data_IF_941594436010
#
_entry.id   IF_941594436010
#
_cell.length_a   1.000
_cell.length_b   1.000
_cell.length_c   1.000
_cell.angle_alpha   90.00
_cell.angle_beta   90.00
_cell.angle_gamma   90.00
#
_symmetry.space_group_name_H-M   'P 1'
#
loop_
_entity.id
_entity.type
_entity.pdbx_description
1 polymer ?
#
# COMPACT_ATOMS: atom_id res chain seq x y z
N UNK A 1 -7.57 -6.49 4.52
CA UNK A 1 -6.99 -5.36 5.03
C UNK A 1 -5.72 -4.88 4.55
N UNK A 2 -5.98 -3.35 4.29
CA UNK A 2 -5.15 -2.62 3.28
C UNK A 2 -3.98 -2.58 4.34
N UNK A 3 -2.65 -1.63 3.98
CA UNK A 3 -1.65 -1.94 4.74
C UNK A 3 -0.65 -1.02 4.03
N UNK A 4 -0.09 -0.06 4.94
CA UNK A 4 1.24 0.94 3.70
C UNK A 4 2.58 0.12 4.37
N UNK A 5 2.84 0.03 3.28
CA UNK A 5 4.36 -0.82 3.27
C UNK A 5 5.13 0.68 4.77
N UNK A 6 6.07 -0.63 5.41
CA UNK A 6 7.07 0.33 6.10
C UNK A 6 7.85 1.17 5.44
N UNK A 7 9.21 2.00 6.74
CA UNK A 7 9.87 2.81 6.34
C UNK A 7 10.51 2.80 5.31
N UNK A 8 10.96 3.78 4.15
CA UNK A 8 12.20 3.77 3.47
C UNK A 8 13.54 5.03 3.62
N UNK A 9 13.92 5.06 3.59
CA UNK A 9 15.11 6.44 3.32
C UNK A 9 13.99 7.81 3.22
N UNK A 10 13.52 7.25 1.62
CA UNK A 10 12.67 8.54 1.16
C UNK A 10 10.95 8.89 1.63
N UNK A 11 11.36 8.08 2.71
CA UNK A 11 9.59 8.18 3.60
C UNK A 11 10.64 9.32 4.91
N UNK A 12 11.96 8.89 5.97
CA UNK A 12 12.58 9.48 6.13
C UNK A 12 12.72 11.18 5.62
N UNK A 13 13.01 11.04 4.44
CA UNK A 13 13.52 12.45 3.94
C UNK A 13 12.72 13.12 3.05
N UNK A 14 10.77 12.96 3.51
CA UNK A 14 9.77 13.74 2.58
C UNK A 14 10.41 13.57 0.98
N UNK A 15 10.82 12.46 0.38
CA UNK A 15 11.00 12.55 -0.98
C UNK A 15 9.53 11.75 -1.63
N UNK A 16 9.14 12.43 -2.33
CA UNK A 16 8.24 11.39 -4.00
C UNK A 16 9.08 10.32 -4.56
N UNK A 17 8.13 9.04 -3.84
CA UNK A 17 9.04 7.70 -4.47
C UNK A 17 8.35 7.18 -5.94
N UNK A 18 6.85 7.32 -5.98
CA UNK A 18 6.28 6.82 -7.12
C UNK A 18 6.76 5.44 -6.91
N UNK A 19 7.01 4.98 -8.82
CA UNK A 19 7.78 3.39 -9.13
C UNK A 19 9.33 3.80 -8.72
N UNK A 20 9.91 4.31 -8.20
CA UNK A 20 11.55 3.98 -7.89
C UNK A 20 11.50 3.15 -6.82
N UNK A 21 11.73 2.04 -7.30
CA UNK A 21 12.16 1.02 -6.41
C UNK A 21 13.64 0.94 -5.43
N UNK A 22 12.88 1.19 -4.51
CA UNK A 22 13.63 2.26 -2.96
C UNK A 22 13.07 1.11 -2.10
N UNK A 23 14.05 0.25 -1.12
CA UNK A 23 14.14 -1.20 -0.64
C UNK A 23 13.44 -0.75 1.31
N UNK A 24 13.25 -0.90 2.04
CA UNK A 24 12.70 -0.75 3.43
C UNK A 24 14.39 -0.46 3.81
N UNK A 25 14.29 0.78 5.07
CA UNK A 25 15.36 1.16 5.64
C UNK A 25 15.20 -0.15 7.23
N UNK A 26 16.66 0.21 7.73
CA UNK A 26 16.50 -0.64 8.75
C UNK A 26 15.29 -0.53 10.08
N UNK A 27 14.44 0.91 10.17
CA UNK A 27 13.61 0.99 10.75
C UNK A 27 12.44 0.59 10.33
N UNK A 28 12.53 0.32 8.63
CA UNK A 28 11.04 0.07 8.03
C UNK A 28 11.24 -1.80 8.59
N UNK A 29 12.47 -2.35 8.48
CA UNK A 29 12.46 -3.56 8.90
C UNK A 29 11.49 -3.92 10.40
N UNK A 30 12.25 -3.10 10.87
CA UNK A 30 11.59 -3.39 12.12
C UNK A 30 10.13 -2.83 12.67
N UNK A 31 9.55 -2.08 11.78
CA UNK A 31 8.14 -1.81 11.67
C UNK A 31 7.13 -3.03 11.06
N UNK A 32 8.26 -3.49 10.01
CA UNK A 32 7.40 -4.65 9.13
C UNK A 32 7.55 -5.89 10.25
N UNK A 33 8.25 -6.38 11.13
CA UNK A 33 8.21 -7.22 12.07
C UNK A 33 7.52 -6.97 13.32
N UNK A 34 7.30 -5.76 13.86
CA UNK A 34 6.09 -5.20 15.14
C UNK A 34 4.38 -5.48 13.85
N UNK A 35 4.83 -5.18 13.05
CA UNK A 35 3.38 -5.12 12.12
C UNK A 35 2.96 -6.82 12.33
N UNK A 36 4.30 -7.69 12.18
CA UNK A 36 3.48 -9.22 11.99
C UNK A 36 3.04 -9.49 13.27
N UNK A 37 3.80 -9.13 13.91
CA UNK A 37 3.32 -9.37 15.65
C UNK A 37 1.94 -9.10 15.89
N UNK A 38 1.19 -7.96 15.34
CA UNK A 38 0.35 -7.04 15.79
C UNK A 38 -0.87 -7.79 14.69
N UNK A 39 -0.09 -8.63 13.52
CA UNK A 39 -1.06 -9.56 13.46
C UNK A 39 -1.31 -10.89 13.32
N UNK A 40 -0.56 -11.45 14.31
CA UNK A 40 -0.31 -12.64 14.45
C UNK A 40 -1.92 -13.56 15.08
N UNK A 41 -2.80 -12.36 16.02
CA UNK A 41 -4.37 -13.27 16.03
C UNK A 41 -5.30 -13.17 15.42
N UNK A 42 -4.89 -12.29 13.67
CA UNK A 42 -5.75 -11.99 12.32
C UNK A 42 -6.23 -13.62 11.79
N UNK A 43 -4.91 -14.22 11.69
CA UNK A 43 -5.45 -15.69 11.36
C UNK A 43 -5.28 -15.43 9.50
N UNK A 44 -4.29 -14.65 9.15
CA UNK A 44 -4.14 -14.11 7.57
C UNK A 44 -4.04 -15.25 6.84
N UNK A 45 -5.32 -15.71 5.60
CA UNK A 45 -5.29 -16.67 4.70
C UNK A 45 -4.22 -16.85 3.52
N UNK A 46 -4.22 -15.37 3.37
CA UNK A 46 -3.39 -14.51 2.12
C UNK A 46 -2.69 -13.45 2.03
N UNK A 47 -1.58 -13.01 1.86
CA UNK A 47 -0.51 -11.78 1.84
C UNK A 47 -0.95 -11.28 0.33
N UNK A 48 -1.10 -10.72 -0.25
CA UNK A 48 -1.17 -9.69 -1.66
C UNK A 48 -0.06 -8.51 -1.52
N UNK A 49 0.82 -7.99 -2.42
CA UNK A 49 1.60 -7.19 -1.81
C UNK A 49 1.67 -6.87 -3.45
N UNK A 50 1.90 -5.09 -3.47
CA UNK A 50 2.92 -4.80 -4.81
C UNK A 50 4.22 -5.26 -4.94
N UNK A 51 4.22 -5.14 -6.15
CA UNK A 51 6.04 -5.63 -6.56
C UNK A 51 7.42 -4.75 -6.20
N UNK A 52 6.86 -3.61 -6.06
CA UNK A 52 7.65 -2.56 -5.51
C UNK A 52 8.42 -2.97 -4.06
N UNK A 53 9.71 -2.86 -4.02
CA UNK A 53 10.70 -3.64 -3.27
C UNK A 53 10.33 -3.39 -1.52
N UNK A 54 9.59 -1.90 -1.16
CA UNK A 54 9.54 -1.32 -0.18
C UNK A 54 8.30 -2.13 0.66
N UNK A 55 7.48 -2.73 -0.69
CA UNK A 55 5.91 -3.15 -0.28
C UNK A 55 6.38 -4.51 -0.37
N UNK A 56 6.69 -5.26 -1.26
CA UNK A 56 7.31 -6.74 -1.31
C UNK A 56 7.76 -7.32 0.07
N UNK A 57 8.89 -6.54 0.75
CA UNK A 57 9.76 -6.62 1.46
C UNK A 57 8.80 -6.71 2.71
N UNK A 58 8.08 -5.33 3.10
CA UNK A 58 7.09 -5.60 4.10
C UNK A 58 6.15 -6.48 4.22
N UNK A 59 5.69 -7.17 3.21
CA UNK A 59 5.28 -8.33 3.27
C UNK A 59 5.53 -9.83 3.28
N UNK A 60 6.98 -10.22 2.90
CA UNK A 60 7.48 -10.96 2.54
C UNK A 60 7.87 -11.58 4.72
N UNK A 61 8.41 -10.15 4.94
CA UNK A 61 9.36 -10.38 6.16
C UNK A 61 7.01 -10.45 7.23
N UNK A 62 6.41 -10.16 7.10
CA UNK A 62 5.03 -10.75 7.79
C UNK A 62 4.98 -11.92 7.45
N UNK A 63 4.97 -12.47 5.96
CA UNK A 63 4.62 -13.69 5.56
C UNK A 63 5.59 -14.74 5.87
N UNK A 64 6.81 -14.25 6.28
CA UNK A 64 7.41 -15.52 7.05
C UNK A 64 7.52 -15.59 8.70
N UNK A 65 7.12 -14.69 8.94
CA UNK A 65 6.81 -14.85 10.21
C UNK A 65 5.57 -15.09 10.42
N UNK A 66 4.29 -15.22 10.25
CA UNK A 66 3.20 -15.45 9.88
C UNK A 66 3.16 -17.09 9.31
N UNK A 67 3.97 -17.43 8.65
CA UNK A 67 3.58 -18.78 7.94
C UNK A 67 2.84 -18.59 6.68
N UNK A 68 2.67 -17.53 6.04
CA UNK A 68 1.56 -17.25 4.93
C UNK A 68 2.27 -17.06 3.64
N UNK A 69 2.14 -17.42 2.51
CA UNK A 69 2.74 -17.18 1.27
C UNK A 69 2.16 -15.69 0.34
N UNK A 70 3.49 -14.92 -0.32
CA UNK A 70 3.20 -14.20 -0.44
C UNK A 70 3.36 -13.94 -2.14
N UNK A 71 2.11 -12.74 -2.82
CA UNK A 71 1.33 -13.09 -4.08
C UNK A 71 1.69 -11.59 -4.58
N UNK A 72 2.31 -11.65 -5.15
CA UNK A 72 2.90 -9.90 -5.48
C UNK A 72 1.93 -10.32 -7.16
N UNK A 73 1.94 -8.11 -7.15
CA UNK A 73 0.74 -7.48 -8.31
C UNK A 73 0.81 -6.63 -8.55
N UNK A 74 1.91 -6.13 -9.70
CA UNK A 74 2.19 -4.65 -10.33
C UNK A 74 1.45 -3.81 -9.95
N UNK A 75 -0.56 -3.98 -10.56
CA UNK A 75 -1.44 -3.44 -10.30
C UNK A 75 -1.59 -2.69 -8.43
N UNK A 76 -1.06 -2.98 -7.61
CA UNK A 76 -1.00 -2.65 -6.72
C UNK A 76 -0.14 -1.69 -6.71
N UNK A 77 0.73 -1.20 -7.44
CA UNK A 77 2.03 -0.22 -6.96
C UNK A 77 1.71 1.30 -6.59
N UNK A 78 2.37 2.16 -6.24
CA UNK A 78 1.83 3.77 -5.80
C UNK A 78 1.70 4.24 -7.37
N UNK A 79 1.10 5.65 -7.17
CA UNK A 79 1.08 6.42 -8.59
C UNK A 79 2.18 6.91 -9.17
N UNK A 80 2.39 6.82 -10.21
CA UNK A 80 3.71 7.81 -10.77
C UNK A 80 3.57 8.80 -10.78
N UNK A 81 4.85 9.38 -10.24
CA UNK A 81 5.01 10.51 -9.57
C UNK A 81 5.96 11.52 -11.01
N UNK A 82 6.10 10.90 -12.22
CA UNK A 82 6.84 11.60 -12.73
C UNK A 82 7.58 12.52 -12.60
N UNK A 83 7.85 13.36 -13.24
CA UNK A 83 9.54 14.39 -12.65
C UNK A 83 9.37 14.25 -11.26
N UNK A 84 8.76 14.31 -10.21
CA UNK A 84 9.07 14.50 -9.05
C UNK A 84 9.49 13.45 -8.30
N UNK A 85 9.83 12.71 -9.39
CA UNK A 85 10.30 11.27 -8.14
C UNK A 85 11.71 11.62 -7.87
N UNK A 86 11.79 11.62 -6.43
CA UNK A 86 13.29 11.21 -5.74
C UNK A 86 13.53 12.92 -5.66
N UNK A 87 12.67 13.50 -5.27
CA UNK A 87 12.67 15.23 -5.50
C UNK A 87 12.07 15.38 -3.81
N UNK A 88 12.29 16.18 -2.96
CA UNK A 88 11.89 16.28 -1.72
C UNK A 88 10.40 17.47 -2.11
N UNK A 89 9.17 17.27 -0.72
CA UNK A 89 8.21 17.79 -1.06
C UNK A 89 8.67 19.48 -1.44
N UNK A 90 9.50 20.18 -0.41
CA UNK A 90 9.61 21.51 -0.74
C UNK A 90 9.90 21.70 -1.96
N UNK A 91 11.10 20.71 -2.53
CA UNK A 91 11.01 20.78 -3.96
C UNK A 91 10.33 20.64 -5.53
N UNK A 92 9.49 20.67 -4.77
CA UNK A 92 8.10 20.38 -6.01
C UNK A 92 6.95 21.57 -5.67
N UNK A 93 7.10 22.14 -4.42
CA UNK A 93 5.76 22.69 -4.10
C UNK A 93 5.88 23.88 -4.87
N UNK A 94 6.61 24.63 -5.89
CA UNK A 94 6.21 25.49 -7.20
C UNK A 94 6.25 24.47 -8.34
N UNK A 95 5.86 23.52 -8.55
CA UNK A 95 5.55 22.80 -9.63
C UNK A 95 4.27 22.68 -9.79
N UNK A 96 3.52 23.68 -10.66
CA UNK A 96 2.20 23.58 -10.59
C UNK A 96 1.40 22.25 -11.51
N UNK A 97 2.49 22.02 -12.65
CA UNK A 97 2.38 20.81 -13.20
C UNK A 97 2.83 19.03 -12.93
N UNK A 98 1.41 18.39 -12.69
CA UNK A 98 0.95 16.71 -12.68
C UNK A 98 1.74 16.41 -13.94
N UNK A 99 2.37 15.55 -14.05
CA UNK A 99 3.00 15.14 -15.66
C UNK A 99 3.46 12.99 -14.97
N UNK A 100 2.80 12.90 -14.00
CA UNK A 100 2.76 11.33 -13.16
C UNK A 100 1.53 10.77 -14.07
N UNK A 101 1.08 9.62 -13.24
CA UNK A 101 -0.05 8.78 -13.65
C UNK A 101 -1.40 9.61 -13.47
N UNK A 102 -2.23 9.75 -14.45
CA UNK A 102 -3.37 10.20 -13.75
C UNK A 102 -4.27 9.59 -12.95
N UNK A 103 -4.97 10.63 -11.68
CA UNK A 103 -4.99 10.29 -10.45
C UNK A 103 -6.47 9.24 -10.60
N UNK A 104 -7.22 9.37 -11.69
CA UNK A 104 -8.54 8.47 -11.91
C UNK A 104 -7.84 7.17 -12.46
N UNK A 105 -6.82 7.43 -13.30
CA UNK A 105 -6.33 6.12 -14.13
C UNK A 105 -5.69 5.31 -12.87
N UNK A 106 -4.65 6.09 -11.82
CA UNK A 106 -4.55 5.22 -10.57
C UNK A 106 -5.69 4.58 -9.44
N UNK A 107 -6.42 5.50 -9.63
CA UNK A 107 -7.47 4.52 -8.50
C UNK A 107 -8.08 3.79 -9.14
N UNK A 108 -8.66 3.62 -10.67
CA UNK A 108 -9.10 2.67 -11.22
C UNK A 108 -8.25 1.35 -11.33
N UNK A 109 -6.75 1.53 -11.50
CA UNK A 109 -5.97 0.14 -11.34
C UNK A 109 -5.68 -0.22 -10.06
N UNK A 110 -6.07 0.30 -8.75
CA UNK A 110 -5.88 -0.38 -7.65
C UNK A 110 -6.94 -0.93 -7.02
N UNK A 111 -7.84 -0.17 -7.30
CA UNK A 111 -9.58 -0.59 -7.36
C UNK A 111 -9.58 -1.69 -7.86
N UNK A 112 -9.12 -2.15 -9.28
CA UNK A 112 -9.37 -3.51 -9.91
C UNK A 112 -8.54 -4.70 -9.11
N UNK A 113 -7.14 -3.93 -8.89
CA UNK A 113 -6.37 -5.66 -8.13
C UNK A 113 -7.02 -5.38 -6.85
N UNK A 114 -7.85 -5.04 -6.33
CA UNK A 114 -8.30 -5.00 -4.65
C UNK A 114 -9.85 -5.71 -5.12
N UNK A 115 -10.17 -5.74 -5.71
CA UNK A 115 -11.06 -6.45 -6.71
C UNK A 115 -11.24 -7.97 -6.93
N UNK A 116 -10.20 -7.68 -7.80
CA UNK A 116 -9.77 -9.52 -7.94
C UNK A 116 -8.88 -10.17 -7.15
N UNK A 117 -8.17 -9.56 -6.19
CA UNK A 117 -7.68 -9.82 -4.94
C UNK A 117 -9.26 -10.62 -4.21
N UNK A 118 -9.87 -9.96 -3.94
CA UNK A 118 -11.27 -9.99 -3.34
C UNK A 118 -12.27 -11.14 -3.78
N UNK A 119 -12.34 -11.41 -5.05
CA UNK A 119 -12.72 -12.20 -5.80
C UNK A 119 -12.23 -13.66 -5.75
N UNK A 120 -10.97 -13.66 -5.57
CA UNK A 120 -9.92 -14.77 -5.78
C UNK A 120 -10.05 -15.50 -4.04
N UNK A 121 -10.24 -14.96 -3.34
CA UNK A 121 -10.12 -15.13 -1.80
C UNK A 121 -11.33 -15.31 -0.85
N UNK A 122 -12.75 -15.75 -1.55
CA UNK A 122 -13.93 -15.40 -0.85
C UNK A 122 -13.89 -15.50 0.31
N UNK A 123 -14.61 -15.29 1.48
CA UNK A 123 -14.74 -15.34 3.10
C UNK A 123 -13.23 -15.67 3.55
N UNK A 124 -12.35 -15.24 3.04
CA UNK A 124 -11.22 -14.79 3.36
C UNK A 124 -10.44 -13.65 4.16
N UNK A 125 -9.78 -14.10 5.16
CA UNK A 125 -8.80 -12.74 5.68
C UNK A 125 -7.79 -12.27 4.42
N UNK A 126 -7.85 -11.30 4.02
CA UNK A 126 -6.38 -10.77 3.08
C UNK A 126 -5.80 -9.99 3.44
N UNK A 127 -4.62 -9.56 3.74
CA UNK A 127 -3.61 -8.68 4.07
C UNK A 127 -2.86 -8.18 2.33
N UNK A 128 -3.54 -6.91 1.98
CA UNK A 128 -2.70 -6.29 0.47
C UNK A 128 -1.84 -5.17 1.33
N UNK A 129 -0.57 -5.19 0.93
CA UNK A 129 0.44 -4.43 1.47
C UNK A 129 1.19 -4.11 -0.28
N UNK A 130 0.41 -2.26 0.25
CA UNK A 130 0.57 -1.11 -0.86
C UNK A 130 1.03 0.40 -0.37
N UNK A 131 0.65 1.26 -1.00
CA UNK A 131 1.41 2.61 -0.84
C UNK A 131 0.12 3.75 -0.12
N UNK A 132 0.59 4.98 -0.10
CA UNK A 132 0.35 5.60 0.74
C UNK A 132 -1.27 6.62 0.10
N UNK A 133 -0.55 6.44 -1.22
CA UNK A 133 -1.39 7.13 -2.59
C UNK A 133 -2.33 6.35 -2.54
N UNK A 134 -1.86 5.14 -2.92
CA UNK A 134 -3.18 4.21 -2.98
C UNK A 134 -4.44 4.05 -2.17
N UNK A 135 -3.91 3.87 -0.73
CA UNK A 135 -4.73 3.51 0.00
C UNK A 135 -5.80 5.02 -0.25
N UNK A 136 -5.23 6.01 0.23
CA UNK A 136 -5.92 7.37 -0.60
C UNK A 136 -6.65 8.10 -1.23
N UNK A 137 -6.43 6.98 -2.85
CA UNK A 137 -7.32 7.25 -3.37
C UNK A 137 -8.46 5.95 -3.36
N UNK A 138 -8.35 4.53 -2.28
CA UNK A 138 -9.22 4.07 -2.58
C UNK A 138 -10.54 4.84 -1.43
N UNK A 139 -9.91 5.29 -0.69
CA UNK A 139 -10.43 6.02 0.71
C UNK A 139 -11.22 7.15 0.06
N UNK A 140 -11.26 7.89 -1.12
CA UNK A 140 -11.83 9.30 -1.70
C UNK A 140 -12.57 8.56 -2.96
N UNK A 141 -12.38 7.35 -3.29
CA UNK A 141 -13.35 6.64 -3.97
C UNK A 141 -14.63 6.19 -3.24
N UNK A 142 -14.50 6.02 -1.94
CA UNK A 142 -16.03 5.89 -1.25
C UNK A 142 -16.04 7.14 -0.56
N UNK A 143 -15.67 8.28 -0.57
CA UNK A 143 -16.35 9.50 -0.28
C UNK A 143 -16.17 9.68 1.25
N UNK A 144 -14.57 9.32 1.19
CA UNK A 144 -14.26 9.40 2.97
C UNK A 144 -12.75 10.27 2.41
N UNK A 145 -12.50 11.01 3.75
CA UNK A 145 -11.48 11.94 3.99
C UNK A 145 -10.21 12.06 3.47
N UNK A 146 -10.17 10.81 2.93
CA UNK A 146 -8.66 10.36 2.07
C UNK A 146 -7.49 10.25 3.15
N UNK A 147 -7.42 10.47 4.65
CA UNK A 147 -6.52 10.46 5.83
C UNK A 147 -5.26 10.61 5.71
N UNK A 148 -5.07 10.16 6.83
CA UNK A 148 -3.33 9.84 6.94
C UNK A 148 -2.85 8.86 7.31
N UNK A 149 -2.09 8.37 5.92
CA UNK A 149 -1.81 6.64 5.93
C UNK A 149 -0.31 7.09 6.43
N UNK A 150 0.17 6.93 7.44
CA UNK A 150 1.68 6.10 7.97
C UNK A 150 1.94 5.30 7.52
N UNK A 151 3.27 5.12 7.46
CA UNK A 151 3.94 3.34 7.63
C UNK A 151 3.59 2.16 8.33
N UNK A 152 3.14 1.23 8.01
CA UNK A 152 2.49 0.07 8.58
C UNK A 152 0.94 0.74 9.24
N UNK A 153 -0.15 1.98 8.59
CA UNK A 153 -1.27 2.39 9.25
C UNK A 153 -1.69 0.64 8.20
N UNK A 154 -3.30 -0.03 9.15
CA UNK A 154 -3.67 -0.93 8.46
C UNK A 154 -4.90 -0.52 8.59
N UNK A 155 -5.34 -0.50 7.10
CA UNK A 155 -6.93 -0.02 7.30
C UNK A 155 -7.92 -1.28 7.19
N UNK A 156 -8.67 -1.96 8.00
CA UNK A 156 -9.51 -2.58 7.84
C UNK A 156 -10.78 -2.55 7.15
N UNK A 157 -11.32 -3.28 6.22
CA UNK A 157 -12.19 -3.65 5.27
C UNK A 157 -12.67 -4.67 4.78
N UNK A 158 -14.07 -4.78 4.33
CA UNK A 158 -14.47 -6.07 4.00
C UNK A 158 -15.22 -5.82 2.36
N UNK A 159 -14.78 -6.99 1.39
CA UNK A 159 -15.36 -6.79 0.16
C UNK A 159 -16.96 -7.25 0.10
N UNK A 160 -17.98 -6.53 -0.14
CA UNK A 160 -19.35 -6.88 0.30
C UNK A 160 -20.01 -6.36 -1.05
N UNK A 161 -20.98 -6.96 -1.62
CA UNK A 161 -21.74 -6.44 -2.86
C UNK A 161 -21.07 -5.79 -3.86
N UNK A 162 -19.81 -6.47 -4.24
CA UNK A 162 -19.09 -5.77 -5.44
C UNK A 162 -18.09 -4.24 -4.83
N UNK A 163 -18.29 -3.71 -3.61
CA UNK A 163 -17.65 -3.05 -3.27
C UNK A 163 -17.32 -3.04 -2.15
N UNK A 164 -15.75 -2.51 -1.71
CA UNK A 164 -15.35 -2.21 -0.43
C UNK A 164 -16.23 -1.63 0.65
N UNK A 165 -15.79 -2.09 2.08
CA UNK A 165 -16.71 -1.62 3.17
C UNK A 165 -15.59 -1.46 4.67
N UNK A 166 -15.61 -0.05 4.63
CA UNK A 166 -14.77 -0.26 6.25
C UNK A 166 -14.99 -0.78 7.28
N UNK A 167 -14.63 -1.67 8.02
CA UNK A 167 -14.70 -2.04 9.51
C UNK A 167 -14.53 -1.07 10.25
N UNK A 168 -15.04 -0.66 11.77
CA UNK A 168 -14.84 0.00 12.81
C UNK A 168 -13.90 -0.69 13.52
#
# INVERSE_FOLDING_TARGET
MLVRHSETDWNAERRWQGHADVPLNDRGREQAQRLAEELAAEKLDAICASDLARARETAEIVGATLGVEVVVDPDLREIDVGSRQGRTWSEVDDQPEWDGEPHEAHAERVLRAVRAIAERHPSQRVLVVTHGGSMRRLHEHLGLDGGPFGNCTVWACAWENGSIRPLD
#
